data_IF_408135802909
#
_entry.id   IF_408135802909
#
_cell.length_a   1.000
_cell.length_b   1.000
_cell.length_c   1.000
_cell.angle_alpha   90.00
_cell.angle_beta   90.00
_cell.angle_gamma   90.00
#
_symmetry.space_group_name_H-M   'P 1'
#
loop_
_entity.id
_entity.type
_entity.pdbx_description
1 polymer ?
#
# COMPACT_ATOMS: atom_id res chain seq x y z
N UNK A 1 -8.83 1.33 7.44
CA UNK A 1 -7.94 0.67 8.34
C UNK A 1 -6.79 1.53 8.82
N UNK A 2 -6.11 2.01 7.88
CA UNK A 2 -4.97 3.17 8.38
C UNK A 2 -5.35 3.92 9.44
N UNK A 3 -6.27 4.61 9.19
CA UNK A 3 -6.44 5.90 10.12
C UNK A 3 -7.49 5.04 11.55
N UNK A 4 -8.09 3.85 11.00
CA UNK A 4 -8.68 3.09 12.52
C UNK A 4 -7.09 2.83 13.05
N UNK A 5 -6.44 2.42 12.97
CA UNK A 5 -5.27 1.78 13.57
C UNK A 5 -4.89 3.28 14.34
N UNK A 6 -4.25 4.57 13.40
CA UNK A 6 -3.99 6.14 13.59
C UNK A 6 -4.72 6.04 15.24
N UNK A 7 -6.12 6.16 14.98
CA UNK A 7 -7.24 6.69 16.18
C UNK A 7 -6.92 5.45 17.41
N UNK A 8 -6.62 4.70 16.95
CA UNK A 8 -6.66 3.19 18.16
C UNK A 8 -5.49 3.53 18.91
N UNK A 9 -4.27 4.23 18.78
CA UNK A 9 -2.81 4.55 19.16
C UNK A 9 -3.24 5.67 20.19
N UNK A 10 -4.02 6.78 19.87
CA UNK A 10 -4.72 7.70 20.58
C UNK A 10 -5.69 7.80 21.27
N UNK A 11 -6.14 6.45 21.35
CA UNK A 11 -6.93 6.46 22.56
C UNK A 11 -6.53 6.60 23.88
N UNK A 12 -6.96 7.37 24.80
CA UNK A 12 -7.07 7.68 25.97
C UNK A 12 -6.11 8.67 26.28
N UNK A 13 -4.58 9.11 25.31
CA UNK A 13 -3.91 9.81 25.38
C UNK A 13 -3.70 11.49 25.57
N UNK A 14 -5.20 11.78 25.25
CA UNK A 14 -5.57 13.33 25.96
C UNK A 14 -5.34 14.42 24.71
N UNK A 15 -5.01 13.63 23.94
CA UNK A 15 -5.31 13.93 22.38
C UNK A 15 -6.64 14.17 21.35
N UNK A 16 -7.37 15.20 21.10
CA UNK A 16 -8.70 15.58 19.93
C UNK A 16 -8.28 15.10 18.79
N UNK A 17 -8.67 14.01 18.93
CA UNK A 17 -8.33 13.62 17.02
C UNK A 17 -9.64 14.17 16.48
N UNK A 18 -9.32 15.28 15.32
CA UNK A 18 -10.38 15.73 14.29
C UNK A 18 -10.76 15.14 13.58
N UNK A 19 -12.49 15.44 12.84
CA UNK A 19 -13.01 14.61 12.09
C UNK A 19 -12.14 14.66 10.53
N UNK A 20 -11.86 13.50 10.05
CA UNK A 20 -11.20 13.33 8.79
C UNK A 20 -11.72 13.85 7.45
N UNK A 21 -10.87 14.94 7.32
CA UNK A 21 -11.11 15.11 6.08
C UNK A 21 -10.49 14.20 4.38
N UNK A 22 -11.51 14.60 3.36
CA UNK A 22 -10.70 13.64 2.45
C UNK A 22 -10.29 14.36 0.98
N UNK A 23 -9.21 14.42 0.78
CA UNK A 23 -8.40 14.72 -0.27
C UNK A 23 -8.47 14.19 -1.54
N UNK A 24 -9.07 12.94 -1.89
CA UNK A 24 -9.23 12.42 -2.94
C UNK A 24 -8.00 11.87 -3.28
N UNK A 25 -7.03 11.39 -2.77
CA UNK A 25 -5.80 11.50 -3.35
C UNK A 25 -5.10 12.58 -4.21
N UNK A 26 -5.83 13.57 -4.15
CA UNK A 26 -4.94 14.92 -4.57
C UNK A 26 -4.34 15.45 -3.57
N UNK A 27 -2.80 15.98 -3.75
CA UNK A 27 -2.05 16.28 -3.04
C UNK A 27 -2.34 17.91 -2.73
N UNK A 28 -2.65 18.56 -3.79
CA UNK A 28 -3.27 20.11 -3.78
C UNK A 28 -4.98 20.33 -2.68
N UNK A 29 -5.65 19.75 -2.92
CA UNK A 29 -6.64 19.52 -2.39
C UNK A 29 -6.63 19.10 -1.00
N UNK A 30 -5.23 18.43 -0.77
CA UNK A 30 -4.91 17.87 0.56
C UNK A 30 -4.33 18.56 1.18
N UNK A 31 -3.55 19.63 0.63
CA UNK A 31 -3.11 20.20 1.35
C UNK A 31 -3.64 21.34 1.91
N UNK A 32 -4.89 22.01 1.08
CA UNK A 32 -5.91 22.68 1.30
C UNK A 32 -6.29 22.29 2.60
N UNK A 33 -6.70 21.31 2.49
CA UNK A 33 -7.56 20.31 4.10
C UNK A 33 -6.20 20.47 5.31
N UNK A 34 -5.09 20.33 4.74
CA UNK A 34 -4.01 20.38 5.80
C UNK A 34 -3.57 21.98 6.90
N UNK A 35 -3.68 22.94 5.69
CA UNK A 35 -3.83 24.17 5.95
C UNK A 35 -5.01 24.42 7.39
N UNK A 36 -6.31 24.62 6.43
CA UNK A 36 -7.44 25.01 7.17
C UNK A 36 -6.97 24.02 8.97
N UNK A 37 -6.39 22.63 9.13
CA UNK A 37 -6.14 22.41 9.90
C UNK A 37 -4.97 22.73 11.07
N UNK A 38 -4.08 23.42 9.94
CA UNK A 38 -3.12 24.31 10.80
C UNK A 38 -3.65 25.58 11.12
N UNK A 39 -4.31 26.13 10.96
CA UNK A 39 -5.51 27.22 11.36
C UNK A 39 -6.08 26.91 12.59
N UNK A 40 -6.63 25.96 12.63
CA UNK A 40 -7.27 25.43 14.09
C UNK A 40 -6.32 25.04 15.28
N UNK A 41 -5.35 25.15 15.11
CA UNK A 41 -4.05 25.13 15.93
C UNK A 41 -3.61 23.69 16.39
N UNK A 42 -3.66 22.84 15.60
CA UNK A 42 -3.24 21.61 15.95
C UNK A 42 -1.86 21.41 16.07
N UNK A 43 -1.29 19.96 16.59
CA UNK A 43 -0.20 19.67 16.51
C UNK A 43 0.26 18.60 16.40
N UNK A 44 -0.30 17.93 15.06
CA UNK A 44 0.26 16.83 14.15
C UNK A 44 -0.93 16.75 13.12
N UNK A 45 -0.25 16.00 12.33
CA UNK A 45 -1.30 16.11 11.09
C UNK A 45 -0.91 14.41 10.16
N UNK A 46 -1.49 13.48 10.27
CA UNK A 46 -1.59 12.43 9.72
C UNK A 46 -2.25 12.49 8.14
N UNK A 47 -1.57 11.94 7.41
CA UNK A 47 -1.78 11.46 5.53
C UNK A 47 -1.44 9.64 5.34
N UNK A 48 -3.01 9.77 5.28
CA UNK A 48 -3.16 8.24 4.95
C UNK A 48 -3.12 7.62 3.63
N UNK A 49 -2.42 8.41 2.81
CA UNK A 49 -1.65 7.97 1.52
C UNK A 49 -0.94 9.05 0.99
N UNK A 50 -0.02 8.89 -0.27
CA UNK A 50 0.63 9.50 -0.98
C UNK A 50 0.45 10.90 -1.14
N UNK A 51 -0.84 11.01 -1.46
CA UNK A 51 -1.39 12.78 -2.03
C UNK A 51 -1.35 13.38 -0.70
N UNK A 52 -2.07 12.58 0.16
CA UNK A 52 -2.26 12.89 1.93
C UNK A 52 -1.21 13.66 2.20
N UNK A 53 -0.15 13.01 2.35
CA UNK A 53 1.31 13.13 2.98
C UNK A 53 1.85 14.15 2.65
N UNK A 54 1.85 13.98 0.71
CA UNK A 54 2.31 15.06 0.00
C UNK A 54 1.72 16.61 0.66
N UNK A 55 0.44 16.62 0.42
CA UNK A 55 -0.06 17.92 0.77
C UNK A 55 -0.12 18.24 2.15
N UNK A 56 0.06 17.18 3.27
CA UNK A 56 0.23 17.41 4.59
C UNK A 56 1.57 17.90 4.58
N UNK A 57 2.47 17.64 4.41
CA UNK A 57 4.07 18.08 4.27
C UNK A 57 4.16 19.33 3.42
N UNK A 58 3.84 19.76 2.59
CA UNK A 58 3.55 21.11 1.93
C UNK A 58 2.76 22.34 2.63
N UNK A 59 1.63 22.03 2.86
CA UNK A 59 1.04 22.76 4.29
C UNK A 59 2.29 23.07 5.65
N UNK A 60 2.42 22.38 5.66
CA UNK A 60 3.69 22.42 7.11
C UNK A 60 4.78 23.59 5.91
N UNK A 61 5.14 23.22 5.63
CA UNK A 61 5.98 23.88 4.37
C UNK A 61 5.40 25.48 4.40
N UNK A 62 4.39 25.21 4.15
CA UNK A 62 3.85 27.08 3.99
C UNK A 62 3.72 27.22 5.19
N UNK A 63 3.04 26.98 6.17
CA UNK A 63 2.55 27.44 7.37
C UNK A 63 4.11 28.02 8.09
N UNK A 64 5.26 27.31 7.46
CA UNK A 64 6.52 27.92 8.52
C UNK A 64 6.32 27.67 9.27
N UNK A 65 5.70 26.72 9.97
CA UNK A 65 6.03 26.16 12.02
C UNK A 65 6.34 24.73 11.74
N UNK A 66 7.49 24.55 11.97
CA UNK A 66 7.72 23.54 11.97
C UNK A 66 7.51 22.78 13.44
N UNK A 67 6.74 23.18 14.22
CA UNK A 67 6.46 22.08 15.77
C UNK A 67 5.20 21.75 15.21
N UNK A 68 4.84 21.77 13.81
CA UNK A 68 3.56 20.70 13.54
C UNK A 68 4.14 19.61 13.47
N UNK A 69 3.88 17.94 14.05
CA UNK A 69 4.70 16.90 13.61
C UNK A 69 3.72 16.40 12.35
N UNK A 70 4.13 16.06 11.00
CA UNK A 70 3.87 15.11 10.09
C UNK A 70 4.31 14.20 9.95
N UNK A 71 2.71 13.07 9.78
CA UNK A 71 3.25 11.58 9.48
C UNK A 71 2.70 11.78 8.43
N UNK A 72 3.08 10.19 7.29
CA UNK A 72 2.18 10.37 6.50
C UNK A 72 2.65 8.43 5.94
N UNK A 73 2.16 8.31 4.70
CA UNK A 73 2.12 6.81 4.31
C UNK A 73 2.31 7.02 3.15
N UNK A 74 3.36 5.77 2.30
CA UNK A 74 3.86 5.55 0.79
C UNK A 74 5.05 6.40 1.24
N UNK A 75 5.60 6.27 -0.51
CA UNK A 75 6.95 6.46 -0.58
C UNK A 75 7.14 6.98 -1.57
N UNK A 76 7.57 8.42 -2.42
CA UNK A 76 8.22 8.76 -3.25
C UNK A 76 8.67 10.13 -3.12
N UNK A 77 9.38 10.74 -4.16
CA UNK A 77 10.58 11.32 -4.22
C UNK A 77 10.20 13.13 -3.59
N UNK A 78 8.65 13.26 -3.52
CA UNK A 78 7.69 14.57 -3.07
C UNK A 78 8.09 14.08 -1.52
N UNK A 79 7.75 12.97 -1.20
CA UNK A 79 7.35 12.75 0.53
C UNK A 79 9.07 12.79 1.01
N UNK A 80 9.88 11.96 0.19
CA UNK A 80 11.29 11.63 0.88
C UNK A 80 11.97 13.22 0.95
N UNK A 81 11.60 14.37 -0.13
CA UNK A 81 12.00 15.98 0.26
C UNK A 81 12.00 16.40 0.82
N UNK A 82 10.32 16.17 1.84
CA UNK A 82 9.25 16.30 2.62
C UNK A 82 10.22 16.21 4.22
N UNK A 83 10.63 14.84 3.93
CA UNK A 83 11.19 14.11 5.28
C UNK A 83 12.61 14.86 5.84
N UNK A 84 13.43 15.03 4.41
CA UNK A 84 14.84 15.50 4.47
C UNK A 84 14.75 16.98 4.47
N UNK A 85 13.92 17.45 4.67
CA UNK A 85 13.41 19.65 4.42
C UNK A 85 13.05 19.38 5.88
N UNK A 86 12.86 18.22 6.85
CA UNK A 86 12.22 18.32 8.48
C UNK A 86 10.76 18.60 8.35
N UNK A 87 10.06 19.00 7.32
CA UNK A 87 8.47 19.37 7.15
C UNK A 87 7.69 17.89 7.38
N UNK A 88 8.24 16.86 7.07
CA UNK A 88 7.54 15.65 7.84
C UNK A 88 8.80 14.78 8.56
N UNK A 89 8.09 14.31 9.69
CA UNK A 89 8.63 13.54 10.31
C UNK A 89 9.27 11.83 9.76
N UNK A 90 7.92 11.57 9.07
CA UNK A 90 8.32 9.99 8.66
C UNK A 90 7.41 9.66 7.71
N UNK A 91 7.26 8.64 6.71
CA UNK A 91 6.07 7.66 6.04
C UNK A 91 6.46 6.19 6.68
N UNK A 92 5.15 5.80 6.49
CA UNK A 92 5.01 4.28 6.75
C UNK A 92 5.36 3.81 5.02
N UNK A 93 6.09 3.32 4.43
CA UNK A 93 6.78 3.16 3.30
C UNK A 93 5.99 1.15 3.50
N UNK A 94 5.02 1.05 2.62
CA UNK A 94 4.68 -0.39 2.18
C UNK A 94 5.69 -0.82 1.44
N UNK A 95 5.85 -1.93 1.21
CA UNK A 95 7.07 -3.13 0.69
C UNK A 95 6.29 -3.77 -0.47
N UNK A 96 6.39 -3.22 -1.59
CA UNK A 96 5.60 -3.62 -2.66
C UNK A 96 6.40 -4.39 -3.15
N UNK A 97 7.59 -4.15 -3.53
CA UNK A 97 8.81 -5.14 -3.95
C UNK A 97 8.79 -6.58 -2.98
N UNK A 98 8.58 -6.68 -2.09
CA UNK A 98 7.78 -7.92 -1.38
C UNK A 98 6.87 -8.61 -1.66
N UNK A 99 5.79 -7.62 -1.71
CA UNK A 99 4.65 -8.17 -2.32
C UNK A 99 4.74 -9.19 -3.76
N UNK A 100 5.22 -8.13 -4.58
CA UNK A 100 5.63 -9.10 -5.87
C UNK A 100 6.43 -10.43 -6.11
N UNK A 101 7.21 -10.22 -5.37
CA UNK A 101 8.32 -11.12 -5.09
C UNK A 101 7.44 -12.24 -4.46
N UNK A 102 7.24 -12.52 -3.17
CA UNK A 102 6.70 -13.65 -2.30
C UNK A 102 5.02 -13.72 -3.26
N UNK A 103 4.87 -12.70 -4.73
CA UNK A 103 3.72 -13.66 -4.88
C UNK A 103 4.13 -14.82 -6.35
N UNK A 104 5.24 -14.16 -6.85
CA UNK A 104 5.88 -15.36 -7.99
C UNK A 104 6.40 -16.36 -7.07
N UNK A 105 7.06 -16.15 -5.69
CA UNK A 105 7.32 -17.54 -5.32
C UNK A 105 5.93 -18.46 -4.93
N UNK A 106 5.04 -17.86 -4.67
CA UNK A 106 3.61 -18.49 -3.42
C UNK A 106 2.92 -18.95 -5.33
N UNK A 107 2.79 -18.39 -6.38
CA UNK A 107 2.53 -18.90 -7.24
C UNK A 107 3.54 -20.29 -7.91
N UNK A 108 4.64 -20.08 -7.87
CA UNK A 108 5.40 -21.22 -8.24
C UNK A 108 4.98 -22.51 -7.22
N UNK A 109 5.32 -21.90 -6.25
CA UNK A 109 5.08 -23.28 -5.48
C UNK A 109 3.72 -23.65 -5.26
N UNK A 110 2.46 -23.18 -5.45
CA UNK A 110 1.47 -23.47 -5.88
C UNK A 110 1.15 -24.49 -6.96
N UNK A 111 1.82 -24.07 -8.41
CA UNK A 111 1.77 -24.73 -9.14
C UNK A 111 2.84 -25.99 -8.92
N UNK A 112 3.76 -26.39 -8.39
CA UNK A 112 4.24 -27.64 -8.01
C UNK A 112 3.63 -28.17 -6.84
N UNK A 113 2.19 -27.80 -6.22
CA UNK A 113 1.11 -28.70 -5.55
C UNK A 113 1.46 -28.21 -4.65
N UNK A 114 1.76 -27.08 -4.03
CA UNK A 114 1.89 -26.67 -2.39
C UNK A 114 0.43 -26.20 -2.48
N UNK A 115 -0.07 -26.45 -1.34
CA UNK A 115 -1.53 -25.89 -0.47
C UNK A 115 -1.62 -24.71 0.26
N UNK A 116 -1.56 -23.36 0.38
CA UNK A 116 -1.62 -22.40 1.16
C UNK A 116 -2.85 -22.22 1.74
N UNK A 117 -4.16 -22.71 1.51
CA UNK A 117 -4.89 -22.95 1.89
C UNK A 117 -5.50 -21.20 2.07
N UNK A 118 -5.25 -20.44 1.55
CA UNK A 118 -5.87 -19.05 1.35
C UNK A 118 -5.01 -18.23 2.65
N UNK A 119 -3.19 -18.48 2.96
CA UNK A 119 -2.65 -17.67 3.44
C UNK A 119 -2.94 -16.27 3.37
N UNK A 120 -2.59 -15.73 4.28
CA UNK A 120 -2.35 -14.08 4.12
C UNK A 120 -1.43 -13.71 5.23
N UNK A 121 -0.74 -13.34 4.32
CA UNK A 121 1.05 -12.82 5.00
C UNK A 121 1.01 -11.08 4.94
N UNK A 122 1.38 -10.85 5.89
CA UNK A 122 1.78 -9.08 6.50
C UNK A 122 3.13 -8.87 5.93
N UNK A 123 3.24 -8.37 4.22
CA UNK A 123 4.64 -7.71 4.53
C UNK A 123 4.99 -7.00 5.36
N UNK A 124 4.40 -6.11 5.76
CA UNK A 124 5.08 -4.68 7.06
C UNK A 124 4.98 -3.64 6.36
N UNK A 125 5.79 -2.33 7.14
CA UNK A 125 5.83 -1.44 6.57
C UNK A 125 7.41 -1.01 7.38
N UNK A 126 8.06 0.05 6.78
CA UNK A 126 9.35 0.28 7.29
C UNK A 126 9.21 2.02 7.42
N UNK A 127 9.54 2.31 8.34
CA UNK A 127 9.12 3.60 9.18
C UNK A 127 10.17 4.18 8.43
N UNK A 128 10.42 5.21 7.34
CA UNK A 128 11.10 6.47 6.51
C UNK A 128 11.06 7.57 7.28
N UNK A 129 12.64 7.75 8.00
CA UNK A 129 12.65 9.06 8.78
C UNK A 129 14.05 9.70 7.74
N UNK A 130 14.31 11.07 7.82
CA UNK A 130 15.63 11.51 7.43
C UNK A 130 16.99 10.55 7.69
N UNK A 131 17.26 10.39 6.42
CA UNK A 131 18.41 9.90 6.82
C UNK A 131 18.68 8.29 7.40
N UNK A 132 17.54 7.49 7.04
CA UNK A 132 17.09 6.28 6.78
C UNK A 132 16.41 5.58 5.66
N UNK A 133 16.75 5.02 5.00
CA UNK A 133 16.53 4.27 3.60
C UNK A 133 16.21 2.81 3.67
N UNK A 134 16.25 1.83 4.37
CA UNK A 134 16.35 0.62 4.37
C UNK A 134 15.43 -0.33 3.46
N UNK A 135 15.25 -0.45 2.65
CA UNK A 135 14.39 -1.25 1.72
C UNK A 135 14.99 -2.55 2.64
N UNK A 136 13.67 -3.44 2.59
CA UNK A 136 13.54 -4.97 3.11
C UNK A 136 14.16 -5.71 2.07
N UNK A 137 15.01 -6.40 2.32
CA UNK A 137 15.66 -7.00 1.37
C UNK A 137 15.30 -9.01 1.66
N UNK A 138 14.57 -9.44 0.68
CA UNK A 138 13.94 -10.65 0.96
C UNK A 138 15.45 -11.59 -0.18
N UNK A 139 15.10 -12.89 0.16
CA UNK A 139 15.58 -14.03 -0.26
C UNK A 139 14.61 -14.90 -0.67
N UNK A 140 15.32 -15.72 -1.62
CA UNK A 140 14.69 -17.10 -2.06
C UNK A 140 15.12 -17.81 -2.14
N UNK A 141 14.08 -18.93 -1.57
CA UNK A 141 14.39 -20.41 -1.04
C UNK A 141 13.86 -21.16 -2.09
N UNK A 142 13.30 -20.73 -3.14
CA UNK A 142 11.97 -21.55 -4.04
C UNK A 142 13.36 -21.99 -5.38
N UNK A 143 13.03 -22.94 -6.12
CA UNK A 143 13.56 -23.57 -7.66
C UNK A 143 12.05 -23.52 -8.09
N UNK A 144 12.12 -23.28 -9.21
CA UNK A 144 11.17 -24.09 -10.22
C UNK A 144 11.49 -25.12 -11.04
N UNK A 145 10.39 -25.98 -10.85
CA UNK A 145 10.89 -27.36 -12.03
C UNK A 145 10.40 -27.31 -13.39
N UNK A 146 9.50 -26.36 -13.68
CA UNK A 146 9.46 -26.23 -15.03
C UNK A 146 9.09 -24.48 -15.63
N UNK A 147 9.86 -24.56 -16.78
CA UNK A 147 9.17 -23.18 -17.40
C UNK A 147 7.72 -22.63 -17.25
N UNK A 148 7.15 -22.10 -16.41
CA UNK A 148 5.84 -21.62 -15.78
C UNK A 148 6.03 -20.09 -16.22
N UNK A 149 4.72 -20.21 -17.07
CA UNK A 149 4.31 -18.53 -17.07
C UNK A 149 2.88 -18.31 -16.37
N UNK A 150 3.41 -16.84 -16.03
CA UNK A 150 3.17 -15.97 -14.81
C UNK A 150 2.58 -14.76 -15.24
N UNK A 151 1.28 -14.36 -15.25
CA UNK A 151 1.12 -12.77 -15.50
C UNK A 151 0.48 -12.26 -13.94
N UNK A 152 1.30 -11.35 -13.85
CA UNK A 152 0.92 -9.96 -12.83
C UNK A 152 0.49 -9.04 -13.85
N UNK A 153 -1.23 -8.84 -12.29
CA UNK A 153 -2.03 -7.85 -13.09
C UNK A 153 -2.26 -6.66 -12.06
N UNK A 154 -2.00 -5.67 -12.12
CA UNK A 154 -1.86 -4.49 -11.70
C UNK A 154 -3.04 -3.63 -11.55
N UNK A 155 -3.43 -2.41 -10.97
CA UNK A 155 -4.88 -1.72 -10.90
C UNK A 155 -3.83 -0.36 -12.01
N UNK A 156 -3.37 -0.08 -12.03
CA UNK A 156 -2.40 0.68 -13.21
C UNK A 156 -1.16 0.42 -13.46
N UNK A 157 -0.69 1.04 -14.74
CA UNK A 157 0.94 1.00 -15.20
C UNK A 157 1.87 1.88 -14.79
N UNK A 158 1.14 3.45 -13.82
CA UNK A 158 1.80 4.70 -14.18
C UNK A 158 2.33 4.66 -12.25
N UNK A 159 1.45 4.39 -11.58
CA UNK A 159 1.18 4.32 -9.81
C UNK A 159 3.17 3.88 -9.50
N UNK A 160 3.59 4.20 -8.86
CA UNK A 160 5.44 4.24 -8.40
C UNK A 160 5.13 2.93 -7.49
N UNK A 161 4.07 2.81 -6.39
CA UNK A 161 3.92 1.52 -6.10
C UNK A 161 3.95 -0.24 -6.87
N UNK A 162 2.70 0.13 -7.81
CA UNK A 162 3.06 -0.69 -9.12
C UNK A 162 3.97 -1.38 -9.75
N UNK A 163 4.94 0.04 -10.20
CA UNK A 163 6.04 -0.27 -10.52
C UNK A 163 7.05 -0.88 -9.72
N UNK A 164 7.33 -0.81 -8.88
CA UNK A 164 7.81 -1.53 -7.57
C UNK A 164 7.92 -2.81 -7.63
N UNK A 165 6.56 -3.25 -7.30
CA UNK A 165 5.98 -4.38 -7.29
C UNK A 165 6.14 -5.36 -8.51
N UNK A 166 5.95 -4.60 -9.53
CA UNK A 166 6.82 -4.96 -10.65
C UNK A 166 8.08 -5.52 -11.20
N UNK A 167 8.66 -4.47 -10.42
CA UNK A 167 10.15 -4.39 -10.24
C UNK A 167 10.42 -5.89 -8.67
N UNK A 168 9.89 -6.24 -8.10
CA UNK A 168 10.49 -7.31 -7.35
C UNK A 168 9.86 -9.10 -7.55
N UNK A 169 8.59 -8.37 -8.65
CA UNK A 169 8.28 -9.91 -9.23
C UNK A 169 8.87 -10.03 -10.54
N UNK A 170 9.51 -9.15 -11.01
CA UNK A 170 10.80 -9.43 -12.75
C UNK A 170 11.91 -9.80 -11.76
N UNK A 171 12.41 -9.55 -10.68
CA UNK A 171 13.46 -10.03 -10.14
C UNK A 171 13.34 -11.30 -9.74
N UNK A 172 12.25 -11.90 -8.86
CA UNK A 172 11.75 -13.34 -8.47
C UNK A 172 12.19 -14.10 -9.73
N UNK A 173 10.84 -13.95 -10.29
CA UNK A 173 11.01 -14.71 -11.76
C UNK A 173 11.95 -14.75 -12.94
N UNK A 174 13.01 -13.68 -12.37
CA UNK A 174 13.98 -14.32 -13.45
C UNK A 174 15.05 -15.00 -12.02
N UNK A 175 15.30 -14.66 -11.06
CA UNK A 175 15.75 -15.96 -10.37
C UNK A 175 15.13 -17.32 -10.12
N UNK A 176 14.33 -17.20 -10.33
CA UNK A 176 13.40 -18.66 -10.03
C UNK A 176 13.27 -19.36 -11.52
N UNK A 177 13.64 -18.85 -12.94
CA UNK A 177 13.53 -19.42 -14.29
C UNK A 177 12.52 -19.07 -15.07
N UNK A 178 11.43 -18.44 -14.20
CA UNK A 178 9.91 -18.27 -14.96
C UNK A 178 9.75 -17.45 -15.74
N UNK A 179 8.45 -17.50 -16.46
CA UNK A 179 8.48 -16.50 -17.49
C UNK A 179 7.52 -15.15 -16.62
N UNK A 180 7.79 -14.22 -16.78
CA UNK A 180 6.87 -12.91 -16.46
C UNK A 180 5.76 -12.25 -17.00
N UNK A 181 4.53 -12.31 -17.59
CA UNK A 181 3.92 -11.52 -18.03
C UNK A 181 3.51 -10.31 -17.76
N UNK A 182 3.71 -8.87 -17.78
CA UNK A 182 3.20 -7.67 -17.02
C UNK A 182 2.03 -7.13 -17.28
N UNK A 183 0.70 -7.29 -16.94
CA UNK A 183 -0.30 -6.75 -17.70
C UNK A 183 -1.32 -5.73 -16.54
N UNK A 184 -1.21 -4.65 -17.28
CA UNK A 184 -1.56 -3.13 -16.10
C UNK A 184 -2.69 -2.41 -17.33
N UNK A 185 -3.97 -2.29 -16.49
CA UNK A 185 -4.42 -0.69 -17.35
C UNK A 185 -3.91 0.31 -17.02
N UNK A 186 -4.37 1.02 -18.21
CA UNK A 186 -3.15 2.49 -18.12
C UNK A 186 -4.12 3.78 -17.16
N UNK A 187 -5.37 3.43 -16.58
CA UNK A 187 -6.20 3.92 -15.43
C UNK A 187 -6.56 3.09 -14.47
N UNK A 188 -6.81 3.32 -13.61
CA UNK A 188 -8.11 2.33 -12.41
C UNK A 188 -9.26 1.89 -13.48
N UNK A 189 -9.58 0.92 -13.88
CA UNK A 189 -10.49 0.93 -14.59
C UNK A 189 -10.65 -0.77 -14.44
N UNK A 190 -12.05 -1.29 -13.69
CA UNK A 190 -12.50 -2.76 -13.63
C UNK A 190 -12.51 -3.43 -15.17
N UNK A 191 -13.09 -2.76 -16.03
CA UNK A 191 -13.41 -3.45 -17.03
C UNK A 191 -12.37 -3.85 -17.89
N UNK A 192 -11.34 -3.30 -18.19
CA UNK A 192 -9.96 -3.42 -18.66
C UNK A 192 -9.37 -4.63 -17.74
N UNK A 193 -9.44 -3.98 -16.16
CA UNK A 193 -8.45 -5.46 -15.64
C UNK A 193 -9.20 -6.62 -15.88
N UNK A 194 -10.75 -6.59 -16.46
CA UNK A 194 -10.98 -8.13 -16.47
C UNK A 194 -10.44 -8.73 -17.55
N UNK A 195 -10.83 -7.55 -18.62
CA UNK A 195 -9.59 -7.92 -20.12
C UNK A 195 -8.13 -8.52 -19.90
N UNK A 196 -7.39 -8.36 -19.05
CA UNK A 196 -6.15 -8.48 -18.86
C UNK A 196 -6.34 -9.60 -18.25
N UNK A 197 -6.97 -10.47 -17.40
CA UNK A 197 -7.32 -11.81 -16.63
C UNK A 197 -7.35 -12.50 -18.14
N UNK A 198 -8.84 -12.12 -18.63
CA UNK A 198 -9.62 -12.97 -19.71
C UNK A 198 -8.05 -13.65 -20.73
N UNK A 199 -7.21 -11.84 -21.30
CA UNK A 199 -5.98 -12.22 -21.97
C UNK A 199 -4.72 -13.13 -21.59
N UNK A 200 -4.86 -13.41 -19.84
CA UNK A 200 -3.60 -14.10 -19.16
C UNK A 200 -4.11 -15.41 -19.39
N UNK A 201 -5.38 -15.52 -18.75
CA UNK A 201 -5.81 -17.15 -19.62
C UNK A 201 -5.80 -17.68 -21.08
N UNK A 202 -6.42 -16.71 -21.95
CA UNK A 202 -6.22 -17.08 -23.18
C UNK A 202 -4.60 -16.99 -23.78
N UNK A 203 -3.87 -16.26 -23.18
CA UNK A 203 -2.42 -16.39 -23.57
C UNK A 203 -1.32 -17.53 -23.23
N UNK A 204 -2.21 -18.68 -21.99
CA UNK A 204 -1.92 -19.84 -22.00
C UNK A 204 -0.89 -19.79 -20.21
N UNK A 205 -1.08 -18.45 -19.39
CA UNK A 205 -0.43 -17.94 -18.18
C UNK A 205 -1.21 -19.64 -17.63
N UNK A 206 -0.09 -20.45 -16.10
CA UNK A 206 -0.28 -21.09 -15.51
C UNK A 206 -1.07 -20.42 -14.11
N UNK A 207 -0.32 -18.90 -13.91
CA UNK A 207 -0.89 -18.01 -12.82
C UNK A 207 -0.81 -17.33 -12.98
N UNK A 208 -1.76 -16.30 -12.37
CA UNK A 208 -2.43 -14.84 -12.47
C UNK A 208 -2.12 -14.40 -10.93
N UNK A 209 -0.98 -13.56 -10.72
CA UNK A 209 -0.63 -12.57 -9.56
C UNK A 209 -1.76 -11.69 -9.73
N UNK A 210 -2.44 -11.06 -9.06
CA UNK A 210 -3.05 -10.10 -9.42
C UNK A 210 -3.80 -8.77 -8.12
N UNK A 211 -3.61 -7.34 -8.14
CA UNK A 211 -4.42 -6.91 -7.28
C UNK A 211 -5.44 -5.91 -7.95
N UNK A 212 -6.38 -7.16 -6.93
CA UNK A 212 -7.72 -6.05 -7.67
C UNK A 212 -8.31 -4.41 -7.37
N UNK A 213 -9.07 -3.99 -8.38
CA UNK A 213 -9.09 -2.45 -8.77
C UNK A 213 -10.62 -3.06 -8.20
N UNK A 214 -11.90 -3.75 -8.46
CA UNK A 214 -12.99 -3.91 -7.96
C UNK A 214 -12.77 -5.01 -7.43
N UNK A 215 -13.05 -5.00 -6.18
CA UNK A 215 -13.20 -6.81 -5.65
C UNK A 215 -14.18 -7.63 -6.10
N UNK A 216 -15.26 -7.02 -5.99
CA UNK A 216 -16.58 -7.95 -6.87
C UNK A 216 -16.40 -7.86 -8.35
N UNK A 217 -16.47 -6.42 -8.91
CA UNK A 217 -16.04 -6.77 -10.23
C UNK A 217 -15.60 -8.19 -11.30
N UNK A 218 -14.13 -8.25 -10.61
CA UNK A 218 -13.12 -9.01 -11.25
C UNK A 218 -13.20 -10.31 -10.95
N UNK A 219 -14.49 -10.87 -9.68
CA UNK A 219 -14.79 -11.99 -9.40
C UNK A 219 -14.70 -13.35 -9.97
N UNK A 220 -15.91 -12.86 -11.12
CA UNK A 220 -16.58 -13.94 -12.10
C UNK A 220 -15.39 -13.99 -13.15
N UNK A 221 -14.15 -13.19 -13.55
CA UNK A 221 -13.24 -13.70 -14.47
C UNK A 221 -12.42 -14.01 -13.66
N UNK A 222 -12.14 -14.30 -12.45
CA UNK A 222 -11.15 -15.05 -11.50
C UNK A 222 -11.66 -16.54 -11.23
N UNK A 223 -12.50 -16.32 -11.24
CA UNK A 223 -13.35 -18.18 -10.59
C UNK A 223 -13.44 -19.17 -12.14
N UNK A 224 -13.73 -18.06 -13.35
CA UNK A 224 -13.39 -18.56 -14.71
C UNK A 224 -12.30 -19.25 -14.79
N UNK A 225 -11.22 -18.35 -14.49
CA UNK A 225 -9.62 -18.90 -15.02
C UNK A 225 -9.04 -19.64 -13.96
N UNK A 226 -9.99 -19.72 -12.30
CA UNK A 226 -9.42 -20.67 -11.60
C UNK A 226 -10.01 -22.05 -11.93
N UNK A 227 -11.26 -21.81 -12.13
CA UNK A 227 -12.42 -23.35 -12.86
C UNK A 227 -11.33 -23.91 -14.70
N UNK A 228 -10.49 -23.01 -14.83
CA UNK A 228 -9.75 -23.75 -16.24
C UNK A 228 -8.25 -23.93 -15.78
N UNK A 229 -7.88 -23.98 -14.39
CA UNK A 229 -6.88 -24.68 -13.92
C UNK A 229 -5.51 -23.22 -13.06
N UNK A 230 -5.66 -22.29 -13.48
CA UNK A 230 -5.16 -21.09 -13.30
C UNK A 230 -4.89 -20.73 -11.78
N UNK A 231 -3.54 -20.92 -11.22
CA UNK A 231 -3.84 -20.72 -9.83
C UNK A 231 -3.84 -19.09 -9.38
N UNK A 232 -4.68 -18.79 -9.05
CA UNK A 232 -4.60 -17.02 -8.23
C UNK A 232 -3.79 -16.91 -6.90
N UNK A 233 -3.20 -15.82 -7.17
CA UNK A 233 -2.53 -15.11 -5.76
C UNK A 233 -2.58 -13.79 -5.98
N UNK A 234 -2.81 -13.05 -4.50
CA UNK A 234 -3.29 -12.06 -4.69
C UNK A 234 -2.22 -11.28 -3.91
N UNK A 235 -1.45 -9.91 -4.35
CA UNK A 235 -0.95 -9.01 -4.17
C UNK A 235 -1.62 -7.15 -3.41
N UNK A 236 -1.49 -7.14 -2.95
CA UNK A 236 -1.88 -5.92 -2.24
C UNK A 236 -3.76 -5.87 -1.79
N UNK A 237 -4.13 -5.95 -2.85
CA UNK A 237 -5.38 -5.51 -2.70
C UNK A 237 -6.71 -7.31 -3.13
N UNK A 238 -6.91 -7.77 -2.55
CA UNK A 238 -7.68 -9.18 -3.12
C UNK A 238 -9.12 -8.71 -3.52
N UNK A 239 -9.21 -9.62 -4.11
CA UNK A 239 -10.63 -10.08 -4.80
C UNK A 239 -11.20 -10.39 -3.69
N UNK A 240 -12.95 -10.72 -4.46
CA UNK A 240 -14.11 -11.37 -3.01
C UNK A 240 -14.22 -12.83 -3.46
N UNK A 241 -12.76 -13.55 -4.37
CA UNK A 241 -13.15 -14.84 -4.37
C UNK A 241 -11.65 -15.38 -3.81
N UNK A 242 -11.83 -17.22 -3.76
CA UNK A 242 -10.68 -17.64 -3.13
C UNK A 242 -9.57 -17.40 -4.23
N UNK A 243 -7.87 -17.91 -3.31
CA UNK A 243 -6.96 -17.43 -3.86
C UNK A 243 -5.61 -18.82 -2.84
N UNK A 244 -4.68 -19.13 -3.65
CA UNK A 244 -3.96 -19.86 -2.96
C UNK A 244 -3.19 -18.94 -1.69
N UNK A 245 -2.82 -17.61 -1.91
CA UNK A 245 -2.39 -16.82 -1.16
C UNK A 245 -2.65 -15.50 -1.26
N UNK A 246 -2.46 -14.09 -0.19
CA UNK A 246 -2.69 -12.96 -0.18
C UNK A 246 -1.48 -12.41 0.29
N UNK A 247 -0.64 -11.64 -0.44
CA UNK A 247 0.76 -10.60 0.49
C UNK A 247 0.57 -9.21 -0.03
N UNK A 248 0.10 -8.94 1.26
CA UNK A 248 -0.49 -7.32 1.70
C UNK A 248 -0.08 -6.92 3.03
N UNK A 249 -0.20 -4.99 3.16
CA UNK A 249 -0.03 -4.62 4.38
C UNK A 249 -0.95 -4.91 5.26
N UNK A 250 -0.66 -5.33 6.53
CA UNK A 250 -1.64 -5.19 7.22
C UNK A 250 -1.89 -3.30 7.88
N UNK A 251 -2.90 -2.89 7.08
CA UNK A 251 -2.93 -1.46 6.92
C UNK A 251 -3.57 -0.73 8.36
N UNK A 252 -3.76 -2.20 9.05
CA UNK A 252 -4.38 -1.71 10.65
C UNK A 252 -2.95 -1.50 11.70
N UNK A 253 -2.74 -2.31 11.59
CA UNK A 253 -0.76 -2.03 11.96
C UNK A 253 -0.26 -1.44 11.65
N UNK A 254 -0.37 -0.76 10.38
CA UNK A 254 0.56 0.19 9.71
C UNK A 254 0.15 1.89 10.35
N UNK A 255 -1.27 1.77 10.08
CA UNK A 255 -1.61 3.05 11.14
C UNK A 255 -1.99 3.05 12.60
N UNK A 256 -1.22 2.46 13.38
CA UNK A 256 -0.83 2.03 14.75
C UNK A 256 0.33 2.60 14.91
N UNK A 257 1.30 1.88 14.16
CA UNK A 257 3.09 2.19 13.90
C UNK A 257 2.91 3.56 13.93
N UNK A 258 2.26 4.29 12.67
CA UNK A 258 2.03 5.72 12.34
C UNK A 258 1.77 6.60 13.13
N UNK A 259 0.49 6.12 14.09
CA UNK A 259 0.10 6.65 14.89
C UNK A 259 0.95 6.83 16.69
N UNK A 260 1.76 5.55 16.92
CA UNK A 260 2.84 6.00 17.79
C UNK A 260 4.20 6.27 17.49
N UNK A 261 4.24 6.51 16.51
CA UNK A 261 5.65 7.38 15.64
C UNK A 261 4.85 8.75 16.38
N UNK A 262 3.97 9.24 16.06
CA UNK A 262 3.97 10.48 16.13
C UNK A 262 3.58 10.88 18.00
N UNK A 263 2.93 10.07 18.46
CA UNK A 263 2.81 10.09 19.91
C UNK A 263 4.13 10.14 20.78
N UNK A 264 4.97 9.19 20.20
CA UNK A 264 6.67 9.28 20.55
C UNK A 264 7.08 10.86 20.34
N UNK A 265 7.36 11.19 19.43
CA UNK A 265 7.57 12.90 19.12
C UNK A 265 6.89 13.68 19.49
N UNK A 266 5.78 13.43 19.90
CA UNK A 266 4.71 14.66 20.81
C UNK A 266 5.60 14.46 22.09
N UNK A 267 5.42 13.55 22.85
CA UNK A 267 6.24 12.64 24.06
C UNK A 267 7.81 13.83 24.05
N UNK A 268 8.52 13.38 23.44
CA UNK A 268 9.91 13.62 23.46
C UNK A 268 9.70 15.20 23.45
N UNK A 269 8.86 15.95 22.51
CA UNK A 269 8.56 17.81 22.87
C UNK A 269 7.90 18.08 23.77
N UNK A 270 7.28 17.21 25.05
CA UNK A 270 6.30 17.69 26.01
C UNK A 270 5.40 18.03 25.77
N UNK A 271 4.89 17.67 24.70
CA UNK A 271 3.23 17.85 23.86
C UNK A 271 2.40 16.64 24.61
N UNK A 272 1.75 17.60 25.62
CA UNK A 272 0.95 15.69 26.31
C UNK A 272 -0.84 16.05 25.78
N UNK A 273 -1.21 17.19 25.23
CA UNK A 273 -2.26 16.99 24.40
C UNK A 273 -2.07 18.22 23.61
N UNK A 274 -3.24 18.47 22.54
CA UNK A 274 -3.83 19.07 21.28
C UNK A 274 -4.32 18.44 20.37
N UNK A 275 -4.80 18.84 19.68
CA UNK A 275 -5.59 18.72 18.39
C UNK A 275 -4.89 18.09 16.92
N UNK A 276 -5.11 16.84 16.50
CA UNK A 276 -4.62 16.29 16.00
C UNK A 276 -5.50 16.14 14.04
N UNK A 277 -4.92 16.45 12.89
CA UNK A 277 -5.74 16.57 11.95
C UNK A 277 -5.33 15.00 11.15
N UNK A 278 -6.49 14.85 10.10
CA UNK A 278 -6.65 13.54 9.41
C UNK A 278 -6.64 13.61 8.11
N UNK A 279 -5.98 13.39 7.29
CA UNK A 279 -6.40 13.34 5.78
C UNK A 279 -6.35 12.28 4.57
N UNK A 280 -7.41 11.96 4.46
CA UNK A 280 -7.75 10.38 3.73
C UNK A 280 -8.08 10.55 2.64
N UNK A 281 -7.72 9.54 1.99
CA UNK A 281 -8.63 9.20 0.15
C UNK A 281 -9.80 9.83 0.23
N UNK A 282 -10.55 8.45 0.49
CA UNK A 282 -12.14 9.14 0.88
C UNK A 282 -12.64 7.65 1.81
N UNK A 283 -14.02 7.53 1.90
CA UNK A 283 -14.36 6.52 2.84
C UNK A 283 -14.82 5.06 2.41
N UNK A 284 -14.27 5.23 0.99
CA UNK A 284 -14.95 3.75 0.42
C UNK A 284 -13.39 2.90 -0.28
N UNK A 285 -12.31 3.35 -0.19
CA UNK A 285 -10.73 2.73 -0.46
C UNK A 285 -10.41 1.41 0.22
N UNK A 286 -9.98 0.38 -0.55
CA UNK A 286 -9.88 -1.01 0.66
C UNK A 286 -8.88 -0.44 1.78
N UNK A 287 -7.85 0.48 1.67
CA UNK A 287 -7.07 0.66 3.09
C UNK A 287 -8.45 1.55 3.99
N UNK A 288 -8.77 2.58 3.80
CA UNK A 288 -9.95 2.78 4.37
C UNK A 288 -11.26 2.35 5.45
N UNK A 289 -11.79 1.66 4.23
CA UNK A 289 -12.88 0.59 4.98
C UNK A 289 -12.43 -0.03 6.08
N UNK A 290 -13.23 -0.39 6.90
CA UNK A 290 -12.94 -1.63 7.97
C UNK A 290 -14.06 -2.77 6.88
N UNK A 291 -13.61 -3.50 7.12
CA UNK A 291 -14.52 -5.02 6.51
C UNK A 291 -14.27 -5.93 8.04
#
# INVERSE_FOLDING_TARGET
>A
KREAGFRKAFEGKGFELMETQYGEGDAAKSQTIAENYITQGVVGIFGCNEGSTTGTGNAIKASGNTGIIGVGFDKSDAIMNLINDGYLLCTMAQNPDLMGRDGVEAAVRALQGETFGGLVTDTGVSVIKAGNTEDAAGTTDVTATKDWKIALITMDSIDQHWITLKEGAEKAASELGVELVFMAPNTKDDAQQIEQVNNAVAGGCDAIIVAANGPDAISSALNEASAAGVKIVYVDSPANVPAEATFSTDNTAAGTTAGQTMLDELSAKGITSGKIGIVNVNAATASSVAR
#
